data_IF_166341436596
#
_entry.id   IF_166341436596
#
_cell.length_a   1.000
_cell.length_b   1.000
_cell.length_c   1.000
_cell.angle_alpha   90.00
_cell.angle_beta   90.00
_cell.angle_gamma   90.00
#
_symmetry.space_group_name_H-M   'P 1'
#
loop_
_entity.id
_entity.type
_entity.pdbx_description
1 polymer ?
#
# COMPACT_ATOMS: atom_id res chain seq x y z
N UNK A 1 12.44 12.84 2.56
CA UNK A 1 11.68 13.25 1.85
C UNK A 1 10.61 14.17 2.76
N UNK A 2 10.17 14.72 1.53
CA UNK A 2 8.87 15.75 2.00
C UNK A 2 7.87 15.25 2.73
N UNK A 3 7.65 15.17 4.04
CA UNK A 3 6.23 14.54 4.90
C UNK A 3 4.94 15.40 4.48
N UNK A 4 4.13 14.86 3.27
CA UNK A 4 2.69 15.64 3.17
C UNK A 4 2.09 15.68 4.06
N UNK A 5 2.19 17.09 4.15
CA UNK A 5 0.91 17.68 5.77
C UNK A 5 -0.41 17.62 4.61
N UNK A 6 -1.38 16.63 5.35
CA UNK A 6 -2.71 17.34 4.89
C UNK A 6 -3.53 18.07 5.38
N UNK A 7 -4.12 19.07 4.06
CA UNK A 7 -4.56 20.36 4.19
C UNK A 7 -6.30 19.96 4.48
N UNK A 8 -6.75 18.69 4.62
CA UNK A 8 -8.31 18.43 5.16
C UNK A 8 -8.16 18.10 6.38
N UNK A 9 -9.07 18.53 7.67
CA UNK A 9 -8.90 17.38 8.27
C UNK A 9 -10.46 15.99 8.65
N UNK A 10 -11.01 15.74 7.02
CA UNK A 10 -11.69 14.75 7.35
C UNK A 10 -11.19 13.21 7.24
N UNK A 11 -12.17 12.45 8.15
CA UNK A 11 -12.05 11.85 8.96
C UNK A 11 -10.70 11.75 10.69
N UNK A 12 -10.88 13.40 10.87
CA UNK A 12 -9.53 13.08 11.47
C UNK A 12 -10.46 12.80 13.36
N UNK A 13 -11.41 11.97 12.74
CA UNK A 13 -11.97 11.91 14.84
C UNK A 13 -11.58 10.47 14.89
N UNK A 14 -11.66 10.59 16.41
CA UNK A 14 -11.07 9.23 16.70
C UNK A 14 -11.85 7.57 16.42
N UNK A 15 -11.42 6.47 15.83
CA UNK A 15 -12.37 5.82 15.73
C UNK A 15 -13.24 5.17 16.84
N UNK A 16 -12.26 4.97 18.46
CA UNK A 16 -12.79 4.53 19.57
C UNK A 16 -13.47 5.11 19.93
N UNK A 17 -14.02 6.61 19.98
CA UNK A 17 -14.69 7.24 20.64
C UNK A 17 -16.24 7.52 19.69
N UNK A 18 -15.96 7.89 18.38
CA UNK A 18 -17.04 7.30 17.50
C UNK A 18 -17.42 5.75 17.43
N UNK A 19 -17.05 4.82 18.17
CA UNK A 19 -17.61 3.80 18.15
C UNK A 19 -18.24 3.59 19.42
N UNK A 20 -17.58 4.10 20.33
CA UNK A 20 -18.55 4.55 21.94
C UNK A 20 -19.74 5.35 21.57
N UNK A 21 -19.49 6.04 21.16
CA UNK A 21 -20.91 7.16 20.73
C UNK A 21 -21.92 6.70 19.80
N UNK A 22 -21.53 5.59 18.99
CA UNK A 22 -22.21 5.01 17.99
C UNK A 22 -23.04 3.64 19.36
N UNK A 23 -22.68 3.78 19.91
CA UNK A 23 -22.86 2.54 20.78
C UNK A 23 -23.98 2.95 21.70
N UNK A 24 -23.65 4.06 22.55
CA UNK A 24 -24.32 5.02 23.31
C UNK A 24 -25.83 5.31 22.93
N UNK A 25 -25.90 5.51 22.06
CA UNK A 25 -26.60 5.87 20.55
C UNK A 25 -27.72 5.46 20.19
N UNK A 26 -27.33 4.12 20.29
CA UNK A 26 -28.00 2.51 19.43
C UNK A 26 -28.34 2.09 20.77
N UNK A 27 -27.86 2.07 21.66
CA UNK A 27 -28.61 1.90 22.94
C UNK A 27 -29.29 2.43 23.91
N UNK A 28 -29.66 4.23 23.64
CA UNK A 28 -30.69 4.74 23.90
C UNK A 28 -30.17 5.86 25.35
N UNK A 29 -29.06 5.20 25.29
CA UNK A 29 -28.72 5.86 26.75
C UNK A 29 -28.37 7.18 26.10
N UNK A 30 -28.12 8.17 25.40
CA UNK A 30 -28.20 9.35 25.47
C UNK A 30 -28.30 9.52 23.41
N UNK A 31 -29.12 11.13 23.21
CA UNK A 31 -29.24 11.18 21.73
C UNK A 31 -28.10 11.61 21.53
N UNK A 32 -27.95 11.13 19.84
CA UNK A 32 -26.94 11.66 19.21
C UNK A 32 -25.97 12.93 19.11
N UNK A 33 -26.60 14.26 19.57
CA UNK A 33 -26.32 15.75 19.71
C UNK A 33 -25.46 15.62 21.31
N UNK A 34 -26.12 14.84 22.33
CA UNK A 34 -25.65 14.60 23.59
C UNK A 34 -24.00 13.68 23.27
N UNK A 35 -24.07 12.74 22.72
CA UNK A 35 -23.24 11.50 22.28
C UNK A 35 -22.12 12.44 21.53
N UNK A 36 -22.18 13.64 20.43
CA UNK A 36 -21.53 14.21 20.08
C UNK A 36 -20.69 14.70 21.05
N UNK A 37 -21.58 15.90 21.64
CA UNK A 37 -20.33 16.26 22.68
C UNK A 37 -19.62 15.87 24.12
N UNK A 38 -20.12 14.22 24.17
CA UNK A 38 -19.65 14.08 25.19
C UNK A 38 -18.36 12.99 24.93
N UNK A 39 -18.25 12.62 23.80
CA UNK A 39 -17.33 11.55 22.92
C UNK A 39 -16.31 12.19 22.26
N UNK A 40 -16.71 13.86 22.11
CA UNK A 40 -15.47 14.68 21.14
C UNK A 40 -15.79 14.78 19.41
N UNK A 41 -16.75 13.94 19.43
CA UNK A 41 -17.12 13.57 17.66
C UNK A 41 -17.92 14.15 16.86
N UNK A 42 -18.09 14.31 15.63
CA UNK A 42 -18.65 15.12 14.36
C UNK A 42 -19.66 15.09 14.72
N UNK A 43 -21.41 15.65 15.23
CA UNK A 43 -21.96 15.68 15.13
C UNK A 43 -23.04 15.01 13.43
N UNK A 44 -22.64 15.99 12.76
CA UNK A 44 -23.03 15.26 11.43
C UNK A 44 -22.26 14.10 11.08
N UNK A 45 -20.98 13.44 11.45
CA UNK A 45 -20.57 12.27 10.93
C UNK A 45 -21.31 11.15 11.72
N UNK A 46 -21.28 11.40 13.04
CA UNK A 46 -22.07 10.39 13.96
C UNK A 46 -23.91 10.19 13.28
N UNK A 47 -24.26 11.37 13.41
CA UNK A 47 -25.70 11.13 12.91
C UNK A 47 -25.97 10.29 11.36
N UNK A 48 -25.17 10.41 10.34
CA UNK A 48 -24.96 10.21 9.21
C UNK A 48 -24.55 8.39 9.50
N UNK A 49 -23.51 7.94 10.19
CA UNK A 49 -23.26 6.94 10.36
C UNK A 49 -24.10 5.74 10.69
N UNK A 50 -24.95 6.61 12.36
CA UNK A 50 -25.90 5.62 12.19
C UNK A 50 -26.92 5.27 11.45
N UNK A 51 -27.27 6.77 10.40
CA UNK A 51 -28.47 6.59 9.73
C UNK A 51 -28.24 5.36 9.13
N UNK A 52 -27.03 4.90 8.38
CA UNK A 52 -26.56 4.94 7.44
C UNK A 52 -26.24 3.07 7.51
N UNK A 53 -26.27 2.97 9.19
CA UNK A 53 -25.40 1.70 10.03
C UNK A 53 -24.22 1.27 9.58
N UNK A 54 -23.10 2.44 9.59
CA UNK A 54 -21.77 2.53 9.32
C UNK A 54 -21.52 2.21 10.90
N UNK A 55 -20.24 1.64 10.85
CA UNK A 55 -19.60 1.30 12.15
C UNK A 55 -18.31 2.14 12.15
N UNK A 56 -17.69 2.37 13.34
CA UNK A 56 -16.59 3.45 13.20
C UNK A 56 -15.60 3.49 12.44
N UNK A 57 -15.33 2.90 11.30
CA UNK A 57 -14.37 2.55 10.30
C UNK A 57 -14.18 3.70 9.55
N UNK A 58 -13.03 4.26 9.74
CA UNK A 58 -13.04 4.94 8.87
C UNK A 58 -12.51 4.64 7.05
N UNK A 59 -13.45 5.10 6.15
CA UNK A 59 -14.28 4.80 4.71
C UNK A 59 -12.73 5.68 4.00
N UNK A 60 -12.67 4.71 2.98
CA UNK A 60 -11.68 5.68 1.54
C UNK A 60 -11.91 6.74 1.39
N UNK A 61 -11.08 7.89 1.33
CA UNK A 61 -10.90 9.48 1.29
C UNK A 61 -11.17 9.85 -0.66
N UNK A 62 -10.77 9.06 -1.04
CA UNK A 62 -10.62 9.22 -2.93
C UNK A 62 -9.04 9.80 -2.57
N UNK A 63 -8.42 9.09 -3.42
CA UNK A 63 -7.06 8.70 -4.01
C UNK A 63 -7.27 7.45 -5.68
N UNK A 64 -6.08 7.26 -5.61
CA UNK A 64 -6.09 6.19 -6.70
C UNK A 64 -5.77 5.02 -5.96
N UNK A 65 -6.72 3.69 -6.16
CA UNK A 65 -6.62 2.66 -5.64
C UNK A 65 -5.18 2.14 -5.97
N UNK A 66 -5.38 1.41 -4.95
CA UNK A 66 -3.99 0.23 -5.44
C UNK A 66 -3.84 -0.29 -6.79
N UNK A 67 -3.36 -0.72 -7.88
CA UNK A 67 -3.66 -1.87 -9.13
C UNK A 67 -3.56 -2.89 -8.95
N UNK A 68 -3.12 -3.48 -7.98
CA UNK A 68 -3.43 -4.88 -7.66
C UNK A 68 -4.36 -5.48 -5.79
N UNK A 69 -5.18 -6.06 -6.45
CA UNK A 69 -5.62 -6.63 -5.10
C UNK A 69 -4.81 -7.28 -3.84
N UNK A 70 -4.91 -7.35 -2.53
CA UNK A 70 -4.22 -7.68 -1.39
C UNK A 70 -3.43 -8.98 -1.62
N UNK A 71 -3.76 -10.18 -2.40
CA UNK A 71 -3.69 -11.30 -2.93
C UNK A 71 -2.59 -11.10 -4.25
N UNK A 72 -2.78 -11.02 -5.21
CA UNK A 72 -1.95 -10.86 -5.95
C UNK A 72 -0.73 -10.17 -5.26
N UNK A 73 -0.62 -9.02 -4.97
CA UNK A 73 0.07 -8.26 -4.10
C UNK A 73 1.08 -9.34 -3.43
N UNK A 74 0.25 -10.13 -2.35
CA UNK A 74 1.04 -10.96 -1.38
C UNK A 74 2.07 -12.31 -2.36
N UNK A 75 1.25 -12.57 -3.66
CA UNK A 75 2.02 -13.04 -4.16
C UNK A 75 3.12 -12.58 -4.88
N UNK A 76 3.32 -11.67 -5.18
CA UNK A 76 4.60 -10.71 -5.80
C UNK A 76 5.65 -10.87 -4.75
N UNK A 77 5.05 -10.49 -3.20
CA UNK A 77 6.12 -10.45 -2.63
C UNK A 77 6.66 -11.66 -2.23
N UNK A 78 5.74 -12.96 -2.30
CA UNK A 78 6.13 -14.30 -1.56
C UNK A 78 7.42 -14.59 -2.96
N UNK A 79 7.18 -13.91 -4.37
CA UNK A 79 8.09 -14.56 -5.39
C UNK A 79 9.39 -13.49 -5.17
N UNK A 80 9.18 -12.62 -4.23
CA UNK A 80 10.60 -11.51 -4.48
C UNK A 80 10.86 -12.42 -3.11
N UNK A 81 10.62 -12.74 -2.39
CA UNK A 81 11.17 -13.46 -1.34
C UNK A 81 11.72 -14.97 -1.45
N UNK A 82 11.80 -15.49 -2.44
CA UNK A 82 11.70 -16.99 -3.06
C UNK A 82 13.00 -16.10 -4.14
N UNK A 83 13.31 -15.09 -4.30
CA UNK A 83 13.95 -15.02 -5.39
C UNK A 83 15.90 -14.55 -4.54
N UNK A 84 15.42 -13.46 -3.82
CA UNK A 84 16.13 -12.56 -2.02
C UNK A 84 16.60 -14.59 -1.99
N UNK A 85 15.98 -15.69 -1.36
CA UNK A 85 16.59 -16.88 -0.81
C UNK A 85 17.38 -17.57 -1.56
N UNK A 86 17.54 -17.34 -3.04
CA UNK A 86 18.41 -17.95 -3.67
C UNK A 86 19.27 -16.68 -4.41
N UNK A 87 19.70 -16.14 -3.25
CA UNK A 87 20.56 -14.94 -3.92
C UNK A 87 20.41 -14.03 -4.74
N UNK A 88 19.11 -14.45 -5.88
CA UNK A 88 18.77 -13.29 -7.04
C UNK A 88 18.15 -11.84 -6.14
N UNK A 89 19.56 -11.31 -5.89
CA UNK A 89 18.96 -9.85 -5.73
C UNK A 89 18.02 -8.64 -6.56
N UNK A 90 16.60 -8.52 -6.11
CA UNK A 90 16.05 -7.58 -7.54
C UNK A 90 16.15 -6.11 -7.65
N UNK A 91 16.56 -5.92 -8.67
CA UNK A 91 16.50 -4.23 -8.62
C UNK A 91 15.19 -3.83 -8.55
N UNK A 92 15.16 -1.81 -8.00
CA UNK A 92 13.81 -1.46 -8.30
C UNK A 92 12.85 -1.46 -9.57
N UNK A 93 14.00 -1.70 -10.85
CA UNK A 93 13.66 -2.07 -12.45
C UNK A 93 13.09 -3.12 -12.59
N UNK A 94 13.56 -3.86 -12.17
CA UNK A 94 12.93 -5.84 -12.34
C UNK A 94 11.72 -5.81 -11.39
N UNK A 95 11.49 -5.16 -10.42
CA UNK A 95 10.24 -5.20 -10.09
C UNK A 95 9.00 -3.79 -10.64
N UNK A 96 9.56 -3.43 -11.42
CA UNK A 96 8.23 -2.64 -11.99
C UNK A 96 8.30 -3.39 -13.14
N UNK A 97 8.91 -3.83 -13.71
CA UNK A 97 8.86 -5.04 -14.90
C UNK A 97 8.02 -6.28 -14.49
N UNK A 98 8.29 -6.71 -13.45
CA UNK A 98 7.21 -8.12 -12.95
C UNK A 98 6.15 -7.42 -12.69
N UNK A 99 5.69 -5.91 -12.09
CA UNK A 99 4.29 -5.75 -11.66
C UNK A 99 3.88 -5.48 -13.31
N UNK A 100 4.30 -4.99 -13.94
CA UNK A 100 3.88 -4.69 -15.57
C UNK A 100 3.43 -6.37 -16.09
N UNK A 101 3.90 -7.02 -15.75
CA UNK A 101 3.92 -8.36 -16.76
C UNK A 101 2.64 -9.29 -16.02
N UNK A 102 2.60 -9.18 -14.76
CA UNK A 102 1.83 -9.87 -13.80
C UNK A 102 0.33 -9.12 -14.35
N UNK A 103 0.62 -7.60 -13.85
CA UNK A 103 -0.74 -6.95 -14.99
C UNK A 103 -1.54 -7.29 -15.89
N UNK A 104 -0.33 -7.54 -16.86
CA UNK A 104 -0.61 -7.40 -18.33
C UNK A 104 -1.58 -9.02 -18.54
N UNK A 105 -0.10 -10.11 -17.86
CA UNK A 105 -0.79 -11.58 -17.94
C UNK A 105 -2.35 -12.10 -17.25
N UNK A 106 -2.41 -10.84 -16.67
CA UNK A 106 -3.87 -11.59 -15.76
C UNK A 106 -4.66 -10.46 -15.98
N UNK A 107 -4.67 -9.73 -17.29
CA UNK A 107 -5.86 -8.54 -17.71
C UNK A 107 -6.08 -7.69 -16.70
N UNK A 108 -5.48 -7.41 -15.98
CA UNK A 108 -5.75 -6.70 -14.56
C UNK A 108 -5.98 -5.18 -15.37
N UNK A 109 -6.56 -4.14 -15.30
CA UNK A 109 -6.72 -2.66 -15.83
C UNK A 109 -5.51 -1.95 -14.99
N UNK A 110 -4.50 -1.55 -15.75
CA UNK A 110 -3.31 -0.66 -14.92
C UNK A 110 -3.13 0.61 -15.79
N UNK A 111 -2.53 1.18 -15.21
CA UNK A 111 -2.01 2.75 -15.47
C UNK A 111 -0.38 3.04 -15.86
N UNK A 112 -0.24 1.62 -15.78
CA UNK A 112 1.66 1.47 -16.07
C UNK A 112 1.60 1.97 -17.98
N UNK A 113 3.45 2.25 -17.79
CA UNK A 113 3.43 3.12 -19.26
C UNK A 113 3.65 1.54 -20.49
N UNK A 114 2.91 1.52 -21.00
CA UNK A 114 3.02 0.67 -22.12
C UNK A 114 4.07 0.93 -22.98
N UNK A 115 4.67 1.96 -23.09
CA UNK A 115 5.70 2.10 -24.12
C UNK A 115 7.12 1.40 -23.73
N UNK A 116 7.16 1.42 -21.98
CA UNK A 116 8.16 1.14 -21.30
C UNK A 116 8.02 0.34 -20.22
N UNK A 117 6.82 -1.09 -20.79
CA UNK A 117 6.95 -1.92 -19.97
C UNK A 117 7.06 -1.92 -18.49
N UNK A 118 6.69 -1.08 -17.90
CA UNK A 118 6.74 -0.57 -16.59
C UNK A 118 6.16 -0.26 -15.67
N UNK A 119 5.72 -0.43 -14.60
CA UNK A 119 4.98 0.06 -13.48
C UNK A 119 5.39 1.41 -12.95
N UNK A 120 4.57 2.24 -12.32
CA UNK A 120 5.43 3.49 -12.35
C UNK A 120 6.08 3.72 -10.92
N UNK A 121 6.89 4.84 -10.86
CA UNK A 121 7.83 4.97 -9.56
C UNK A 121 6.79 5.01 -8.13
N UNK A 122 5.52 5.62 -8.18
CA UNK A 122 4.33 5.52 -7.18
C UNK A 122 4.08 4.30 -6.68
N UNK A 123 3.54 3.58 -7.80
CA UNK A 123 3.25 2.26 -7.53
C UNK A 123 4.74 1.06 -6.67
N UNK A 124 5.71 1.41 -6.88
CA UNK A 124 7.07 0.91 -6.34
C UNK A 124 7.03 1.62 -4.66
N UNK A 125 6.50 2.97 -4.53
CA UNK A 125 6.60 3.64 -3.45
C UNK A 125 5.78 3.13 -2.63
N UNK A 126 4.67 2.72 -3.38
CA UNK A 126 3.34 2.19 -2.46
C UNK A 126 3.40 0.79 -1.99
N UNK A 127 3.90 0.11 -2.61
CA UNK A 127 4.32 -1.46 -2.61
C UNK A 127 5.63 -1.35 -1.39
N UNK A 128 6.41 -0.68 -1.22
CA UNK A 128 7.68 -0.72 -0.58
C UNK A 128 6.78 0.08 0.78
N UNK A 129 5.97 0.83 0.74
CA UNK A 129 5.59 1.21 2.12
C UNK A 129 4.22 0.31 2.72
N UNK A 130 4.01 -0.83 1.80
CA UNK A 130 3.06 -1.59 2.63
C UNK A 130 4.00 -2.93 2.96
N UNK A 131 4.68 -3.03 2.24
CA UNK A 131 5.67 -4.28 2.59
C UNK A 131 7.29 -3.62 2.98
N UNK A 132 7.22 -3.35 4.54
CA UNK A 132 8.71 -2.68 5.13
C UNK A 132 9.64 -3.70 5.18
N UNK A 133 9.53 -4.96 5.04
CA UNK A 133 10.11 -6.03 4.99
C UNK A 133 11.11 -6.14 3.74
N UNK A 134 10.88 -6.12 2.89
CA UNK A 134 11.33 -5.68 1.57
C UNK A 134 12.82 -4.99 1.24
N UNK A 135 14.03 -5.72 1.15
CA UNK A 135 15.19 -4.90 1.01
C UNK A 135 16.00 -5.69 -0.57
N UNK A 136 14.91 -4.21 -1.43
CA UNK A 136 15.29 -3.75 -3.23
C UNK A 136 16.96 -3.34 -3.15
N UNK A 137 17.59 -4.19 -3.68
CA UNK A 137 19.09 -4.29 -4.14
C UNK A 137 19.30 -2.62 -4.89
N UNK A 138 20.12 -1.72 -4.39
CA UNK A 138 20.96 -0.84 -5.66
C UNK A 138 22.07 -2.10 -6.62
N UNK A 139 22.09 -2.00 -7.59
CA UNK A 139 22.79 -2.81 -8.20
C UNK A 139 24.19 -1.99 -8.57
N UNK A 140 25.37 -2.66 -7.44
CA UNK A 140 26.63 -1.72 -7.56
C UNK A 140 27.07 -2.52 -8.96
N UNK A 141 27.99 -1.71 -9.30
CA UNK A 141 28.48 -1.80 -10.79
C UNK A 141 29.56 -2.78 -10.52
N UNK A 142 29.79 -4.39 -10.95
CA UNK A 142 30.71 -4.77 -10.47
C UNK A 142 31.88 -4.84 -11.12
N UNK A 143 32.89 -4.41 -10.07
CA UNK A 143 34.08 -4.72 -10.49
C UNK A 143 34.91 -5.63 -11.71
N UNK A 144 35.46 -4.97 -12.38
CA UNK A 144 35.84 -6.15 -13.70
C UNK A 144 36.62 -7.23 -13.13
N UNK A 145 37.60 -7.06 -11.63
CA UNK A 145 38.03 -8.17 -11.46
C UNK A 145 36.56 -9.19 -10.62
N UNK A 146 35.47 -8.75 -10.07
CA UNK A 146 34.94 -9.89 -10.01
C UNK A 146 34.01 -10.59 -11.05
N UNK A 147 33.74 -9.79 -12.57
CA UNK A 147 33.37 -10.41 -13.93
C UNK A 147 34.66 -11.18 -14.41
N UNK A 148 35.50 -11.06 -13.92
CA UNK A 148 36.92 -12.13 -14.62
C UNK A 148 36.62 -13.48 -14.25
N UNK A 149 36.40 -13.27 -12.75
CA UNK A 149 36.27 -14.48 -11.90
C UNK A 149 35.19 -15.50 -12.24
N UNK A 150 34.00 -14.69 -13.03
CA UNK A 150 32.85 -15.92 -13.30
C UNK A 150 33.04 -16.04 -15.15
N UNK A 151 34.08 -15.95 -15.86
CA UNK A 151 34.51 -16.44 -16.71
C UNK A 151 35.24 -17.97 -16.64
N UNK A 152 35.08 -18.96 -16.33
CA UNK A 152 35.87 -20.11 -16.83
C UNK A 152 37.07 -19.82 -17.46
N UNK A 153 38.31 -19.68 -16.93
CA UNK A 153 39.36 -19.71 -17.54
C UNK A 153 39.88 -20.87 -18.48
N UNK A 154 40.27 -20.52 -20.28
CA UNK A 154 39.94 -21.66 -20.64
C UNK A 154 41.68 -21.77 -20.22
N UNK A 155 41.74 -22.88 -20.25
CA UNK A 155 43.28 -23.21 -19.46
C UNK A 155 43.34 -24.10 -21.68
N UNK A 156 44.85 -23.55 -22.16
CA UNK A 156 45.02 -23.83 -23.01
C UNK A 156 46.18 -25.23 -23.38
#
# INVERSE_FOLDING_TARGET
MGRYQRKTSRQSWDPVAMAKAIDAVTKKEMGWLKASKSFGVPATTLRRRIKNQMGANKGYLGGRKTTFTPEVEEEILEHIKRLEEMFFGITRRDLRKLAYDVAERNGIAHNFSSKEQLAGWDWVKGFQSRHPTISLRIPEATSAARARGFNKVVVS
#
